data_IF_425029508515
#
_entry.id   IF_425029508515
#
_cell.length_a   1.000
_cell.length_b   1.000
_cell.length_c   1.000
_cell.angle_alpha   90.00
_cell.angle_beta   90.00
_cell.angle_gamma   90.00
#
_symmetry.space_group_name_H-M   'P 1'
#
loop_
_entity.id
_entity.type
_entity.pdbx_description
1 polymer ?
#
# COMPACT_ATOMS: atom_id res chain seq x y z
N UNK A 1 -5.46 -1.44 -6.35
CA UNK A 1 -4.61 -1.52 -5.93
C UNK A 1 -4.13 -2.75 -5.45
N UNK A 2 -2.90 -3.42 -5.43
CA UNK A 2 -2.49 -4.54 -5.29
C UNK A 2 -1.31 -4.31 -4.15
N UNK A 3 -1.08 -5.20 -3.17
CA UNK A 3 -0.35 -4.54 -1.72
C UNK A 3 0.39 -6.04 -1.61
N UNK A 4 1.37 -5.93 -0.90
CA UNK A 4 2.00 -6.83 -0.26
C UNK A 4 2.76 -6.19 0.77
N UNK A 5 3.35 -7.04 1.71
CA UNK A 5 4.54 -7.56 2.28
C UNK A 5 5.68 -7.40 1.46
N UNK A 6 7.38 -6.25 1.35
CA UNK A 6 8.10 -6.97 1.21
C UNK A 6 9.67 -6.60 1.72
N UNK A 7 9.70 -8.04 2.38
CA UNK A 7 11.18 -7.93 2.61
C UNK A 7 12.33 -7.66 1.98
N UNK A 8 12.81 -6.30 2.98
CA UNK A 8 14.71 -6.08 2.25
C UNK A 8 15.42 -6.08 3.36
N UNK A 9 16.67 -6.91 3.36
CA UNK A 9 17.15 -7.46 4.65
C UNK A 9 16.29 -7.68 5.34
N UNK A 10 16.45 -7.17 6.57
CA UNK A 10 16.08 -7.12 8.45
C UNK A 10 14.72 -6.38 8.37
N UNK A 11 14.32 -5.88 7.16
CA UNK A 11 13.38 -4.66 7.54
C UNK A 11 12.04 -5.49 6.67
N UNK A 12 10.67 -5.26 6.73
CA UNK A 12 9.71 -5.42 5.84
C UNK A 12 8.99 -4.17 5.35
N UNK A 13 8.65 -3.92 4.66
CA UNK A 13 8.11 -2.60 3.53
C UNK A 13 6.79 -2.88 3.15
N UNK A 14 5.47 -2.05 3.41
CA UNK A 14 4.34 -1.91 2.66
C UNK A 14 4.97 -1.49 1.41
N UNK A 15 4.41 -2.78 0.04
CA UNK A 15 5.01 -2.79 -1.27
C UNK A 15 3.36 -2.78 -1.84
N UNK A 16 3.60 -1.97 -2.93
CA UNK A 16 2.29 -1.37 -3.70
C UNK A 16 3.25 -1.79 -4.74
N UNK A 17 2.13 -1.70 -6.15
CA UNK A 17 2.65 -1.86 -7.56
C UNK A 17 1.78 -0.90 -8.45
N UNK A 18 2.61 0.14 -9.69
CA UNK A 18 1.82 1.05 -10.28
C UNK A 18 2.77 0.72 -11.55
N UNK A 19 2.00 2.01 -12.42
CA UNK A 19 2.75 1.94 -13.86
C UNK A 19 3.64 3.53 -14.08
N UNK A 20 5.03 3.25 -14.44
CA UNK A 20 5.57 4.55 -14.87
C UNK A 20 4.81 5.92 -15.29
N UNK A 21 4.39 7.20 -14.91
CA UNK A 21 3.90 8.20 -15.39
C UNK A 21 2.05 8.06 -14.87
N UNK A 22 1.85 7.65 -14.05
CA UNK A 22 0.60 7.57 -13.08
C UNK A 22 0.93 8.86 -12.42
N UNK A 23 -0.37 9.36 -12.10
CA UNK A 23 -0.42 10.52 -11.32
C UNK A 23 0.14 10.54 -9.47
N UNK A 24 -0.29 9.01 -9.12
CA UNK A 24 0.35 8.59 -8.10
C UNK A 24 1.84 8.50 -7.90
N UNK A 25 3.06 8.13 -8.56
CA UNK A 25 4.15 8.13 -8.88
C UNK A 25 4.30 9.79 -8.83
N UNK A 26 4.11 10.33 -9.83
CA UNK A 26 4.21 11.96 -9.72
C UNK A 26 4.12 12.82 -8.17
N UNK A 27 2.99 12.49 -7.52
CA UNK A 27 2.29 12.82 -6.04
C UNK A 27 3.41 12.56 -5.02
N UNK A 28 3.65 11.20 -5.34
CA UNK A 28 5.09 10.38 -4.32
C UNK A 28 5.83 10.94 -4.69
N UNK A 29 6.59 11.35 -5.42
CA UNK A 29 7.84 12.06 -5.70
C UNK A 29 7.86 13.15 -5.22
N UNK A 30 7.00 13.81 -5.55
CA UNK A 30 6.37 15.13 -4.79
C UNK A 30 6.69 15.25 -3.01
N UNK A 31 5.74 14.71 -2.75
CA UNK A 31 5.37 14.34 -1.46
C UNK A 31 5.61 12.74 -0.90
N UNK A 32 6.65 12.04 -0.55
CA UNK A 32 6.79 10.54 -0.13
C UNK A 32 5.61 10.40 1.23
N UNK A 33 5.03 11.43 1.67
CA UNK A 33 4.53 11.12 3.04
C UNK A 33 2.80 10.17 2.31
N UNK A 34 2.65 9.28 3.19
CA UNK A 34 1.38 8.29 2.97
C UNK A 34 0.52 8.12 4.18
N UNK A 35 -0.49 7.67 3.65
CA UNK A 35 -1.77 6.88 4.50
C UNK A 35 -2.34 6.16 3.75
N UNK A 36 -2.43 4.72 4.43
CA UNK A 36 -2.71 3.50 3.87
C UNK A 36 -4.00 3.49 5.04
N UNK A 37 -5.65 2.49 4.26
CA UNK A 37 -6.11 1.84 5.04
C UNK A 37 -6.31 0.67 4.77
N UNK A 38 -6.76 -0.15 5.89
CA UNK A 38 -7.17 -1.95 4.75
C UNK A 38 -8.37 -2.09 5.96
N UNK A 39 -9.44 -2.30 5.47
CA UNK A 39 -10.61 -2.52 6.37
C UNK A 39 -10.72 -4.00 6.58
N UNK A 40 -11.61 -4.36 7.64
CA UNK A 40 -11.58 -5.86 7.37
C UNK A 40 -13.17 -5.71 6.80
N UNK A 41 -13.07 -7.22 6.23
CA UNK A 41 -14.36 -7.51 4.92
C UNK A 41 -15.59 -7.88 5.51
N UNK A 42 -15.60 -7.94 6.94
CA UNK A 42 -16.73 -8.15 8.30
C UNK A 42 -17.16 -7.41 8.29
N UNK A 43 -16.52 -6.09 8.65
CA UNK A 43 -17.01 -5.17 9.20
C UNK A 43 -15.57 -3.62 8.87
N UNK A 44 -16.43 -3.16 7.49
CA UNK A 44 -15.44 -2.29 7.36
C UNK A 44 -15.01 -0.85 8.51
N UNK A 45 -15.83 -0.61 9.39
CA UNK A 45 -15.03 0.41 10.59
C UNK A 45 -14.28 -0.33 11.53
N UNK A 46 -13.64 -1.88 11.01
CA UNK A 46 -13.11 -1.91 11.87
C UNK A 46 -11.38 -1.87 10.84
N UNK A 47 -10.36 -1.59 11.02
CA UNK A 47 -9.35 -0.96 9.63
C UNK A 47 -7.77 -1.24 10.35
N UNK A 48 -6.57 -1.64 10.32
CA UNK A 48 -5.73 -1.06 10.31
C UNK A 48 -4.92 0.46 9.02
N UNK A 49 -4.66 1.42 10.05
CA UNK A 49 -4.34 2.45 9.50
C UNK A 49 -2.84 2.58 9.15
N UNK A 50 -2.17 2.82 8.69
CA UNK A 50 -0.99 2.73 8.28
C UNK A 50 -0.05 4.49 8.23
N UNK A 51 0.57 5.27 8.78
CA UNK A 51 1.09 6.12 8.14
C UNK A 51 2.31 5.83 7.45
N UNK A 52 3.17 5.88 6.30
CA UNK A 52 4.40 5.30 6.17
C UNK A 52 5.08 6.82 5.40
N UNK A 53 6.23 6.25 4.95
CA UNK A 53 7.06 7.38 3.84
C UNK A 53 7.55 6.34 2.58
N UNK A 54 7.53 6.46 1.34
CA UNK A 54 7.61 6.47 0.22
C UNK A 54 9.25 5.79 0.24
N UNK A 55 10.15 5.29 0.23
CA UNK A 55 11.37 4.62 0.58
C UNK A 55 12.27 4.91 -0.28
N UNK A 56 11.61 4.24 -1.55
CA UNK A 56 12.19 3.56 -2.91
C UNK A 56 10.96 3.23 -3.83
N UNK A 57 11.50 3.60 -5.06
CA UNK A 57 10.96 3.22 -6.44
C UNK A 57 11.46 2.57 -7.01
N UNK A 58 10.90 1.23 -7.22
CA UNK A 58 12.21 0.02 -8.33
C UNK A 58 11.20 0.32 -9.66
N UNK A 59 12.07 0.36 -10.55
CA UNK A 59 11.39 -0.04 -11.87
C UNK A 59 11.97 -1.68 -12.54
N UNK A 60 11.53 -1.87 -14.25
CA UNK A 60 12.16 -2.82 -14.39
C UNK A 60 11.45 -4.43 -14.13
N UNK A 61 12.30 -5.25 -14.62
CA UNK A 61 12.12 -6.35 -14.27
C UNK A 61 11.78 -6.86 -12.59
N UNK A 62 12.09 -6.34 -11.52
CA UNK A 62 11.84 -6.26 -9.69
C UNK A 62 10.35 -5.88 -9.77
N UNK A 63 9.96 -4.88 -10.55
CA UNK A 63 8.81 -4.29 -10.65
C UNK A 63 7.70 -5.24 -11.12
N UNK A 64 8.13 -6.06 -12.61
CA UNK A 64 7.64 -7.10 -12.95
C UNK A 64 7.21 -7.98 -12.21
N UNK A 65 8.28 -8.80 -11.65
CA UNK A 65 8.61 -10.02 -10.93
C UNK A 65 7.20 -9.83 -9.73
N UNK A 66 7.19 -8.65 -8.99
CA UNK A 66 6.56 -8.12 -8.18
C UNK A 66 4.82 -7.87 -8.62
N UNK A 67 4.68 -7.53 -9.99
CA UNK A 67 3.51 -7.71 -10.22
C UNK A 67 2.75 -9.22 -10.58
N UNK A 68 4.00 -10.19 -10.91
CA UNK A 68 3.42 -11.51 -11.19
C UNK A 68 3.06 -12.40 -9.78
N UNK A 69 3.90 -11.75 -8.67
CA UNK A 69 3.44 -12.39 -7.25
C UNK A 69 2.20 -11.90 -6.76
N UNK A 70 1.91 -10.54 -6.52
CA UNK A 70 0.75 -9.91 -6.70
C UNK A 70 -0.84 -10.73 -7.53
N UNK A 71 -0.26 -11.05 -8.80
CA UNK A 71 -1.54 -11.40 -9.95
C UNK A 71 -1.75 -12.96 -9.15
N UNK A 72 -0.55 -13.65 -8.61
CA UNK A 72 -0.78 -15.41 -8.10
C UNK A 72 -1.75 -14.94 -6.81
N UNK A 73 -1.35 -14.09 -6.12
CA UNK A 73 -2.03 -13.76 -4.80
C UNK A 73 -3.63 -13.31 -4.90
N UNK A 74 -4.09 -12.07 -5.84
CA UNK A 74 -5.04 -11.14 -6.08
C UNK A 74 -6.12 -12.59 -6.50
N UNK A 75 -5.42 -13.08 -8.22
CA UNK A 75 -6.54 -13.46 -9.63
C UNK A 75 -6.13 -15.16 -9.65
N UNK A 76 -4.81 -15.73 -8.50
CA UNK A 76 -4.27 -16.95 -9.02
C UNK A 76 -4.17 -17.42 -10.74
N UNK A 77 -3.22 -16.31 -10.76
CA UNK A 77 -2.96 -15.98 -12.56
C UNK A 77 -1.48 -16.31 -12.11
N UNK A 78 -0.63 -16.89 -13.46
CA UNK A 78 0.88 -16.32 -13.48
C UNK A 78 1.42 -15.10 -13.32
N UNK A 79 1.09 -14.34 -14.54
CA UNK A 79 1.52 -13.36 -15.39
C UNK A 79 0.29 -12.39 -15.64
N UNK A 80 0.51 -11.19 -15.29
CA UNK A 80 -0.74 -9.81 -14.87
C UNK A 80 -0.98 -9.74 -16.14
N UNK A 81 -2.18 -10.32 -16.53
CA UNK A 81 -3.19 -10.26 -18.19
C UNK A 81 -3.52 -9.00 -18.52
N UNK A 82 -3.48 -7.58 -17.86
CA UNK A 82 -4.05 -6.73 -18.67
C UNK A 82 -2.96 -5.35 -18.89
N UNK A 83 -1.39 -6.33 -19.12
CA UNK A 83 -0.45 -5.24 -19.32
C UNK A 83 -0.53 -4.99 -20.70
N UNK A 84 -0.38 -3.61 -20.67
CA UNK A 84 -0.94 -2.58 -21.85
C UNK A 84 0.84 -2.56 -22.75
N UNK A 85 1.12 -2.27 -24.45
CA UNK A 85 1.91 -2.53 -25.08
C UNK A 85 2.78 -0.96 -24.58
N UNK A 86 4.24 -0.99 -23.96
CA UNK A 86 4.88 0.30 -23.61
C UNK A 86 4.62 0.42 -22.06
N UNK A 87 4.03 -0.19 -21.36
CA UNK A 87 3.67 -0.05 -19.83
C UNK A 87 4.61 -0.59 -19.06
N UNK A 88 5.67 0.80 -18.28
CA UNK A 88 6.74 -0.17 -17.13
C UNK A 88 6.13 -0.04 -16.16
N UNK A 89 6.47 -1.31 -15.85
CA UNK A 89 5.80 -1.45 -13.82
C UNK A 89 6.92 -0.84 -12.85
N UNK A 90 6.27 -0.31 -11.77
CA UNK A 90 6.71 0.20 -10.67
C UNK A 90 6.41 -0.20 -9.53
N UNK A 91 7.20 -0.61 -8.65
CA UNK A 91 7.25 -1.01 -7.18
C UNK A 91 7.63 0.01 -6.44
N UNK A 92 6.37 0.39 -5.56
CA UNK A 92 6.76 1.56 -4.50
C UNK A 92 7.05 0.89 -2.98
N UNK A 93 8.16 0.97 -2.66
CA UNK A 93 8.80 0.46 -1.40
C UNK A 93 7.95 1.83 -0.21
N UNK A 94 6.77 1.11 0.78
CA UNK A 94 6.73 1.96 1.54
C UNK A 94 6.96 1.66 2.95
N UNK A 95 7.91 2.76 4.03
CA UNK A 95 8.71 2.26 5.13
C UNK A 95 7.06 2.97 6.15
N UNK A 96 6.83 1.68 6.76
CA UNK A 96 5.63 2.15 8.23
C UNK A 96 6.11 2.89 9.36
N UNK A 97 5.78 4.15 9.26
CA UNK A 97 6.38 5.14 10.05
C UNK A 97 5.22 5.03 11.74
N UNK A 98 4.31 4.32 11.27
CA UNK A 98 2.94 4.38 12.36
C UNK A 98 1.97 3.11 11.74
N UNK A 99 1.68 2.44 12.68
CA UNK A 99 0.38 1.30 12.53
C UNK A 99 -0.45 1.27 14.07
N UNK A 100 -1.74 1.36 13.21
CA UNK A 100 -2.52 1.22 14.24
C UNK A 100 -3.98 0.34 14.09
N UNK A 101 -4.41 -0.37 14.67
CA UNK A 101 -5.79 -0.53 14.58
C UNK A 101 -6.79 0.44 15.09
N UNK A 102 -7.89 0.41 14.24
CA UNK A 102 -9.28 1.58 14.67
C UNK A 102 -10.48 0.50 14.74
N UNK A 103 -10.70 0.23 15.78
CA UNK A 103 -12.27 -0.35 15.65
C UNK A 103 -13.39 0.62 15.90
N UNK A 104 -14.20 0.70 15.19
CA UNK A 104 -15.63 1.55 15.06
C UNK A 104 -15.17 2.97 14.33
N UNK A 105 -15.82 3.75 15.16
CA UNK A 105 -16.22 5.27 14.55
C UNK A 105 -14.92 6.07 15.87
N UNK A 106 -14.10 6.55 15.13
CA UNK A 106 -12.81 7.31 15.68
C UNK A 106 -13.32 7.79 17.33
N UNK A 107 -13.16 7.55 18.39
CA UNK A 107 -12.95 7.69 19.47
C UNK A 107 -13.00 9.20 19.77
N UNK A 108 -14.37 10.39 20.29
CA UNK A 108 -13.90 11.13 20.68
C UNK A 108 -12.36 11.03 21.48
N UNK A 109 -12.16 12.50 21.70
CA UNK A 109 -11.08 12.63 22.36
C UNK A 109 -11.36 12.93 24.09
N UNK A 110 -10.34 12.60 24.76
CA UNK A 110 -10.88 12.84 26.47
C UNK A 110 -11.25 14.23 26.91
N UNK A 111 -12.64 14.06 27.34
CA UNK A 111 -13.82 15.70 27.82
C UNK A 111 -14.37 16.00 26.67
N UNK A 112 -14.41 15.24 25.46
CA UNK A 112 -15.03 15.76 24.87
C UNK A 112 -17.00 15.87 25.01
N UNK A 113 -16.92 14.26 25.15
CA UNK A 113 -18.39 14.13 25.79
C UNK A 113 -18.75 13.60 27.11
N UNK A 114 -19.58 13.90 27.69
CA UNK A 114 -20.12 13.86 29.10
C UNK A 114 -19.65 12.40 29.43
N UNK A 115 -19.01 12.36 30.53
CA UNK A 115 -19.24 10.83 31.18
C UNK A 115 -20.44 10.67 31.90
N UNK A 116 -21.27 9.38 31.14
CA UNK A 116 -22.30 8.22 31.10
C UNK A 116 -22.05 7.82 32.68
#
# INVERSE_FOLDING_TARGET
>A
MWVDIEPVGDAEYVMVNTSVGRVKEENLRRNPQVSLSHHDTGNPYDRAEIRGRVAKFVEGDDALRAMDRLTRKYIGEERYPWLLPGERRLMILIEPVRVRRVVGVEPFRAGVLPQG
#
